data_IF_571546117582
#
_entry.id   IF_571546117582
#
_cell.length_a   1.000
_cell.length_b   1.000
_cell.length_c   1.000
_cell.angle_alpha   90.00
_cell.angle_beta   90.00
_cell.angle_gamma   90.00
#
_symmetry.space_group_name_H-M   'P 1'
#
loop_
_entity.id
_entity.type
_entity.pdbx_description
1 polymer ?
#
# COMPACT_ATOMS: atom_id res chain seq x y z
N UNK A 1 0.54 25.10 -1.51
CA UNK A 1 2.24 24.58 -1.77
C UNK A 1 3.11 24.92 -0.28
N UNK A 2 2.59 23.16 0.22
CA UNK A 2 3.71 23.42 1.44
C UNK A 2 4.97 22.99 0.86
N UNK A 3 6.09 23.76 1.60
CA UNK A 3 7.65 23.61 1.39
C UNK A 3 7.52 22.20 1.34
N UNK A 4 8.99 21.55 0.63
CA UNK A 4 9.30 20.17 0.62
C UNK A 4 10.17 20.43 2.34
N UNK A 5 9.64 19.30 2.71
CA UNK A 5 10.45 18.69 3.98
C UNK A 5 11.89 18.88 4.23
N UNK A 6 12.86 19.25 4.78
CA UNK A 6 14.24 19.04 4.37
C UNK A 6 14.99 17.70 5.34
N UNK A 7 13.93 16.51 5.13
CA UNK A 7 14.26 15.33 4.77
C UNK A 7 14.27 14.55 3.77
N UNK A 8 13.33 14.81 2.95
CA UNK A 8 12.87 14.70 1.58
C UNK A 8 14.06 15.06 0.82
N UNK A 9 14.59 16.43 0.61
CA UNK A 9 15.80 16.92 0.10
C UNK A 9 16.79 16.39 0.49
N UNK A 10 17.49 15.45 1.58
CA UNK A 10 18.40 15.27 1.98
C UNK A 10 18.59 13.60 1.85
N UNK A 11 17.33 13.05 0.99
CA UNK A 11 17.14 11.79 0.46
C UNK A 11 17.39 11.62 -0.94
N UNK A 12 17.21 12.85 -1.59
CA UNK A 12 17.35 12.78 -3.03
C UNK A 12 18.79 13.25 -3.23
N UNK A 13 19.26 14.30 -2.36
CA UNK A 13 20.26 14.75 -2.40
C UNK A 13 21.44 13.53 -1.89
N UNK A 14 20.98 12.72 -0.85
CA UNK A 14 21.87 11.37 -0.91
C UNK A 14 22.08 10.11 -1.81
N UNK A 15 21.01 9.82 -2.09
CA UNK A 15 20.90 8.78 -3.81
C UNK A 15 21.35 9.45 -4.93
N UNK A 16 21.40 10.63 -5.04
CA UNK A 16 22.57 11.18 -6.19
C UNK A 16 23.81 11.31 -5.70
N UNK A 17 24.38 11.20 -4.58
CA UNK A 17 25.97 11.13 -4.40
C UNK A 17 26.47 9.95 -4.39
N UNK A 18 25.43 8.75 -3.85
CA UNK A 18 25.81 7.43 -4.10
C UNK A 18 25.58 6.78 -5.41
N UNK A 19 24.59 7.11 -6.44
CA UNK A 19 24.66 6.87 -7.83
C UNK A 19 25.37 7.28 -8.81
N UNK A 20 25.91 8.62 -8.74
CA UNK A 20 26.41 9.14 -9.70
C UNK A 20 28.33 8.62 -9.50
N UNK A 21 28.86 8.29 -8.70
CA UNK A 21 30.19 7.56 -8.96
C UNK A 21 29.50 6.40 -9.32
N UNK A 22 28.83 5.82 -9.19
CA UNK A 22 28.34 4.45 -9.99
C UNK A 22 28.52 3.97 -11.18
N UNK A 23 27.58 5.35 -12.16
CA UNK A 23 26.94 5.53 -13.32
C UNK A 23 28.72 6.21 -13.83
N UNK A 24 29.36 6.59 -13.27
CA UNK A 24 30.61 7.06 -14.03
C UNK A 24 31.52 5.83 -13.91
N UNK A 25 31.69 4.86 -12.68
CA UNK A 25 32.57 3.84 -13.06
C UNK A 25 32.12 2.67 -14.07
N UNK A 26 30.81 2.57 -14.25
CA UNK A 26 29.81 1.67 -15.20
C UNK A 26 30.47 2.49 -16.61
N UNK A 27 30.87 3.89 -17.06
CA UNK A 27 30.68 4.15 -18.19
C UNK A 27 32.33 3.89 -18.46
N UNK A 28 32.86 4.60 -17.49
CA UNK A 28 34.83 4.28 -17.80
C UNK A 28 35.03 2.49 -18.53
N UNK A 29 34.53 1.68 -17.50
CA UNK A 29 34.36 0.42 -17.57
C UNK A 29 34.04 -0.05 -19.22
N UNK A 30 32.93 0.37 -19.33
CA UNK A 30 31.98 0.51 -20.92
C UNK A 30 33.19 1.09 -21.92
N UNK A 31 33.96 2.02 -21.84
CA UNK A 31 34.64 2.67 -22.27
C UNK A 31 36.39 2.31 -22.62
N UNK A 32 36.82 2.02 -21.49
CA UNK A 32 37.98 1.15 -21.78
C UNK A 32 38.46 0.32 -22.39
N UNK A 33 39.26 0.91 -23.37
CA UNK A 33 39.83 -0.10 -25.28
C UNK A 33 39.08 0.15 -26.28
N UNK A 34 37.89 1.29 -26.61
CA UNK A 34 37.25 1.56 -27.21
C UNK A 34 37.64 2.82 -27.90
N UNK A 35 38.02 3.53 -26.86
CA UNK A 35 38.16 5.08 -27.64
C UNK A 35 39.63 5.94 -26.84
N UNK A 36 40.00 6.63 -27.94
CA UNK A 36 42.09 7.45 -27.72
C UNK A 36 41.63 8.03 -26.44
N UNK A 37 42.84 8.42 -25.42
CA UNK A 37 42.33 9.13 -24.76
C UNK A 37 42.09 10.73 -24.21
N UNK A 38 41.98 11.77 -25.25
CA UNK A 38 42.11 12.70 -25.56
C UNK A 38 40.82 13.88 -25.53
N UNK A 39 39.39 12.50 -25.54
CA UNK A 39 38.07 13.35 -26.18
C UNK A 39 37.12 12.57 -24.62
N UNK A 40 37.97 12.12 -23.68
CA UNK A 40 36.85 11.62 -22.90
C UNK A 40 36.25 12.25 -21.94
N UNK A 41 36.85 13.21 -20.78
CA UNK A 41 35.99 14.23 -20.37
C UNK A 41 34.94 15.16 -20.76
N UNK A 42 34.57 15.09 -22.36
CA UNK A 42 34.17 15.40 -22.86
C UNK A 42 32.76 14.70 -23.18
N UNK A 43 32.85 13.83 -23.65
CA UNK A 43 31.94 13.20 -24.30
C UNK A 43 31.49 12.60 -22.64
N UNK A 44 31.80 12.51 -21.78
CA UNK A 44 31.22 11.74 -20.56
C UNK A 44 30.27 13.24 -20.03
N UNK A 45 30.37 13.99 -19.94
CA UNK A 45 29.58 15.36 -19.82
C UNK A 45 28.48 15.24 -20.15
N UNK A 46 28.41 15.54 -22.00
CA UNK A 46 27.66 15.08 -22.37
C UNK A 46 26.82 14.21 -22.47
N UNK A 47 26.75 13.18 -22.36
CA UNK A 47 26.15 11.48 -22.23
C UNK A 47 25.30 12.03 -20.86
N UNK A 48 26.02 12.06 -19.47
CA UNK A 48 25.30 12.39 -18.40
C UNK A 48 23.86 13.33 -18.47
N UNK A 49 24.60 14.31 -19.20
CA UNK A 49 23.12 15.38 -19.75
C UNK A 49 22.03 14.89 -20.30
N UNK A 50 22.26 14.01 -20.77
CA UNK A 50 20.89 13.46 -21.52
C UNK A 50 20.52 12.08 -20.71
N UNK A 51 20.77 11.51 -20.03
CA UNK A 51 21.15 10.55 -19.38
C UNK A 51 19.86 10.62 -18.19
N UNK A 52 19.38 11.58 -17.66
CA UNK A 52 18.77 12.38 -16.74
C UNK A 52 17.41 12.21 -17.07
N UNK A 53 17.03 11.41 -17.17
CA UNK A 53 15.63 10.85 -17.53
C UNK A 53 15.00 11.20 -16.15
N UNK A 54 13.96 12.51 -16.54
CA UNK A 54 13.05 13.24 -15.27
C UNK A 54 12.06 11.53 -14.86
N UNK A 55 13.01 10.85 -14.26
CA UNK A 55 11.54 9.57 -13.18
C UNK A 55 10.52 10.88 -12.62
N UNK A 56 9.74 11.20 -12.49
CA UNK A 56 8.58 11.68 -12.04
C UNK A 56 7.41 10.58 -11.28
N UNK A 57 7.41 10.09 -10.90
CA UNK A 57 6.56 8.84 -10.01
C UNK A 57 5.62 9.74 -9.29
N UNK A 58 4.43 10.13 -10.09
CA UNK A 58 3.59 10.60 -9.62
C UNK A 58 2.27 10.87 -10.53
N UNK A 59 0.74 10.63 -10.00
CA UNK A 59 -0.36 10.79 -10.81
C UNK A 59 -0.73 11.51 -11.84
N UNK A 60 0.83 12.68 -11.70
CA UNK A 60 0.39 14.21 -12.23
C UNK A 60 1.88 14.49 -13.25
N UNK A 61 1.39 14.75 -14.49
CA UNK A 61 2.30 15.11 -15.05
C UNK A 61 3.45 16.14 -15.04
N UNK A 62 4.99 15.91 -14.93
CA UNK A 62 5.72 17.06 -15.02
C UNK A 62 4.92 18.47 -15.07
N UNK A 63 5.13 19.16 -14.23
CA UNK A 63 4.53 20.96 -14.66
C UNK A 63 4.85 21.40 -16.30
N UNK A 64 5.83 20.96 -16.75
CA UNK A 64 6.29 21.56 -17.63
C UNK A 64 5.40 20.83 -18.79
N UNK A 65 5.81 19.93 -18.81
CA UNK A 65 4.51 19.31 -19.52
C UNK A 65 3.29 19.19 -19.72
N UNK A 66 2.56 19.71 -18.82
CA UNK A 66 1.42 20.55 -18.54
C UNK A 66 0.97 21.58 -19.11
N UNK A 67 2.15 22.26 -19.03
CA UNK A 67 2.40 23.44 -20.09
C UNK A 67 2.29 23.11 -21.29
N UNK A 68 3.09 22.81 -21.79
CA UNK A 68 3.44 22.45 -22.90
C UNK A 68 1.82 21.48 -23.37
N UNK A 69 1.30 20.99 -22.34
CA UNK A 69 -0.22 20.17 -23.13
C UNK A 69 -1.14 21.42 -23.53
N UNK A 70 -1.34 22.56 -22.68
CA UNK A 70 -1.85 23.46 -22.54
C UNK A 70 -1.91 24.23 -23.38
N UNK A 71 -0.68 24.48 -24.15
CA UNK A 71 0.16 25.39 -25.04
C UNK A 71 -0.33 24.91 -26.29
N UNK A 72 -0.38 23.52 -26.71
CA UNK A 72 -0.63 22.75 -27.61
C UNK A 72 -2.59 22.43 -28.21
N UNK A 73 -2.57 22.39 -26.90
CA UNK A 73 -4.52 22.27 -26.51
C UNK A 73 -5.24 22.95 -25.49
N UNK A 74 -5.48 24.33 -25.76
CA UNK A 74 -6.24 25.04 -24.48
C UNK A 74 -7.12 23.93 -23.82
N UNK A 75 -7.52 23.95 -22.29
CA UNK A 75 -7.90 23.31 -21.34
C UNK A 75 -7.69 21.77 -21.75
N UNK A 76 -6.39 21.32 -21.97
CA UNK A 76 -6.10 19.77 -21.76
C UNK A 76 -5.26 19.93 -20.55
N UNK A 77 -4.83 20.97 -19.76
CA UNK A 77 -4.42 21.09 -18.70
C UNK A 77 -5.93 20.21 -17.30
N UNK A 78 -6.89 21.33 -17.25
CA UNK A 78 -7.81 21.00 -17.11
C UNK A 78 -8.40 19.81 -17.07
N UNK A 79 -8.45 18.95 -18.04
CA UNK A 79 -9.38 18.02 -18.16
C UNK A 79 -8.14 16.80 -17.69
N UNK A 80 -6.98 16.91 -17.64
CA UNK A 80 -5.91 16.09 -17.06
C UNK A 80 -5.83 15.87 -15.68
N UNK A 81 -6.04 17.61 -15.18
CA UNK A 81 -6.07 17.29 -13.49
C UNK A 81 -7.70 16.90 -13.00
N UNK A 82 -8.94 17.32 -14.24
CA UNK A 82 -9.75 16.71 -13.45
C UNK A 82 -10.23 15.48 -13.21
N UNK A 83 -9.11 14.88 -14.55
CA UNK A 83 -9.38 13.31 -14.64
C UNK A 83 -8.61 12.49 -13.54
N UNK A 84 -7.48 13.05 -12.93
CA UNK A 84 -6.66 12.51 -11.83
C UNK A 84 -7.62 13.06 -10.50
N UNK A 85 -7.79 13.71 -10.61
CA UNK A 85 -9.16 14.27 -9.72
C UNK A 85 -9.78 12.82 -9.11
N UNK A 86 -10.96 12.44 -9.77
CA UNK A 86 -11.85 11.74 -10.30
C UNK A 86 -11.12 10.13 -10.12
N UNK A 87 -9.83 10.03 -10.51
CA UNK A 87 -9.40 9.01 -10.43
C UNK A 87 -8.88 8.44 -8.99
N UNK A 88 -8.38 9.87 -8.32
CA UNK A 88 -8.22 9.55 -6.91
C UNK A 88 -9.53 9.50 -6.39
N UNK A 89 -10.45 10.14 -6.54
CA UNK A 89 -11.80 10.34 -5.45
C UNK A 89 -12.68 8.77 -5.78
N UNK A 90 -12.46 7.80 -6.95
CA UNK A 90 -12.63 6.62 -7.27
C UNK A 90 -11.77 5.41 -6.37
N UNK A 91 -10.08 5.96 -6.58
CA UNK A 91 -9.63 5.20 -5.68
C UNK A 91 -10.02 5.69 -3.90
N UNK A 92 -10.05 6.44 -3.95
CA UNK A 92 -10.69 6.37 -2.18
C UNK A 92 -11.64 6.18 -2.05
N UNK A 93 -13.08 6.13 -2.98
CA UNK A 93 -14.30 5.32 -2.52
C UNK A 93 -14.36 3.67 -2.63
N UNK A 94 -13.50 3.49 -3.79
CA UNK A 94 -13.41 1.94 -3.60
C UNK A 94 -12.62 1.06 -2.66
N UNK A 95 -11.34 1.98 -1.54
CA UNK A 95 -10.90 1.85 -0.28
C UNK A 95 -11.75 2.13 0.81
N UNK A 96 -12.48 2.92 0.60
CA UNK A 96 -13.87 3.36 1.81
C UNK A 96 -14.98 2.15 1.37
N UNK A 97 -15.02 1.79 0.32
CA UNK A 97 -16.33 0.65 -0.26
C UNK A 97 -15.61 -0.99 0.74
N UNK A 98 -14.67 -1.17 0.38
CA UNK A 98 -13.87 -2.11 0.80
C UNK A 98 -13.47 -2.22 2.21
N UNK A 99 -13.01 -1.14 3.01
CA UNK A 99 -13.29 -1.06 4.55
C UNK A 99 -14.38 -1.28 5.19
N UNK A 100 -15.40 -0.82 4.67
CA UNK A 100 -16.83 -1.14 4.85
C UNK A 100 -17.34 -2.41 4.88
N UNK A 101 -17.10 -3.00 3.52
CA UNK A 101 -17.93 -4.30 3.70
C UNK A 101 -16.57 -5.14 4.22
N UNK A 102 -15.47 -4.93 4.61
CA UNK A 102 -14.61 -6.02 5.88
C UNK A 102 -15.37 -5.81 7.47
N UNK A 103 -15.53 -4.31 7.37
CA UNK A 103 -16.21 -4.17 9.10
C UNK A 103 -17.52 -4.41 9.01
N UNK A 104 -18.25 -4.53 8.05
CA UNK A 104 -19.35 -5.30 8.39
C UNK A 104 -19.50 -6.92 7.91
N UNK A 105 -18.85 -7.29 7.39
CA UNK A 105 -18.60 -9.01 7.48
C UNK A 105 -17.58 -9.56 9.16
N UNK A 106 -16.92 -8.66 9.37
CA UNK A 106 -16.91 -8.87 10.59
C UNK A 106 -17.86 -8.80 12.01
N UNK A 107 -18.79 -7.41 11.85
CA UNK A 107 -19.51 -7.93 12.46
C UNK A 107 -20.67 -8.61 12.44
N UNK A 108 -20.79 -8.90 11.10
CA UNK A 108 -21.82 -10.28 10.93
C UNK A 108 -21.80 -11.59 11.04
N UNK A 109 -20.38 -12.02 11.13
CA UNK A 109 -19.42 -12.90 11.66
C UNK A 109 -19.33 -13.16 13.15
N UNK A 110 -19.34 -11.66 14.28
CA UNK A 110 -19.20 -11.88 15.32
C UNK A 110 -20.40 -11.93 15.78
N UNK A 111 -21.45 -11.28 15.37
CA UNK A 111 -22.98 -11.53 16.17
C UNK A 111 -23.41 -13.12 15.42
N UNK A 112 -22.90 -13.95 14.40
CA UNK A 112 -23.48 -15.60 14.50
C UNK A 112 -22.04 -16.09 15.34
N UNK A 113 -21.27 -15.81 15.43
CA UNK A 113 -20.34 -16.57 16.55
C UNK A 113 -20.75 -16.16 17.88
N UNK A 114 -21.14 -15.08 18.48
CA UNK A 114 -21.77 -14.69 19.75
C UNK A 114 -23.41 -15.68 19.75
N UNK A 115 -23.81 -15.66 18.43
CA UNK A 115 -25.45 -16.69 18.67
C UNK A 115 -25.27 -18.04 18.64
N UNK A 116 -24.07 -18.81 18.27
CA UNK A 116 -23.80 -19.98 18.27
C UNK A 116 -23.04 -20.47 19.79
N UNK A 117 -21.75 -19.38 20.17
CA UNK A 117 -21.49 -19.54 22.21
C UNK A 117 -22.71 -19.57 22.65
N UNK A 118 -23.91 -18.72 22.78
CA UNK A 118 -25.05 -19.07 23.21
C UNK A 118 -25.88 -19.82 23.06
N UNK A 119 -26.19 -20.32 22.09
CA UNK A 119 -26.85 -21.51 22.14
C UNK A 119 -25.98 -23.28 22.55
N UNK A 120 -24.70 -22.99 22.25
CA UNK A 120 -23.89 -24.05 23.29
C UNK A 120 -24.36 -24.00 24.35
N UNK A 121 -24.09 -22.64 25.37
CA UNK A 121 -24.18 -22.58 26.87
C UNK A 121 -26.01 -23.23 26.99
N UNK A 122 -26.93 -22.73 26.60
CA UNK A 122 -28.03 -22.87 26.58
C UNK A 122 -28.21 -24.70 26.38
N UNK A 123 -27.91 -24.82 25.19
CA UNK A 123 -28.06 -26.39 25.15
C UNK A 123 -27.14 -27.09 26.21
N UNK A 124 -26.30 -26.93 26.58
CA UNK A 124 -25.04 -27.60 27.58
C UNK A 124 -26.60 -27.76 28.83
N UNK A 125 -26.78 -26.33 29.32
CA UNK A 125 -27.74 -26.26 30.40
C UNK A 125 -29.26 -27.27 30.18
N UNK A 126 -29.43 -27.13 29.09
CA UNK A 126 -30.75 -28.14 28.68
C UNK A 126 -30.28 -29.16 29.00
N UNK A 127 -29.18 -30.34 28.12
CA UNK A 127 -29.12 -31.32 28.40
C UNK A 127 -28.51 -32.09 30.25
N UNK A 128 -28.67 -30.71 31.31
CA UNK A 128 -28.82 -31.45 32.18
C UNK A 128 -30.17 -31.90 33.02
N UNK A 129 -30.91 -31.64 32.34
CA UNK A 129 -32.10 -32.10 32.24
C UNK A 129 -32.87 -33.27 31.93
N UNK A 130 -32.18 -33.55 30.69
CA UNK A 130 -32.66 -34.89 29.89
C UNK A 130 -31.90 -35.94 30.39
N UNK A 131 -30.39 -35.69 30.74
CA UNK A 131 -29.30 -36.75 30.34
C UNK A 131 -29.07 -36.78 32.22
N UNK A 132 -29.05 -37.89 32.94
CA UNK A 132 -28.45 -38.43 33.81
C UNK A 132 -26.46 -38.24 33.52
N UNK A 133 -26.01 -37.76 32.74
CA UNK A 133 -24.93 -37.83 32.44
C UNK A 133 -23.97 -36.47 32.63
N UNK A 134 -22.92 -36.26 33.26
CA UNK A 134 -21.99 -35.03 33.22
C UNK A 134 -21.56 -35.18 31.72
N UNK A 135 -21.21 -35.82 31.23
CA UNK A 135 -20.05 -35.69 30.47
C UNK A 135 -20.27 -35.15 29.30
N UNK A 136 -22.02 -35.16 29.00
CA UNK A 136 -22.37 -34.53 27.70
C UNK A 136 -22.52 -33.14 27.88
N UNK A 137 -23.22 -32.40 28.94
CA UNK A 137 -23.00 -30.68 28.96
C UNK A 137 -21.55 -30.14 29.14
N UNK A 138 -20.88 -31.51 29.90
CA UNK A 138 -18.88 -30.75 29.82
C UNK A 138 -18.47 -30.71 28.17
N UNK A 139 -19.09 -31.68 27.63
CA UNK A 139 -18.93 -31.35 26.36
C UNK A 139 -18.93 -30.35 25.07
N UNK A 140 -19.88 -29.74 25.67
CA UNK A 140 -20.16 -29.07 24.95
C UNK A 140 -20.17 -26.92 25.87
N UNK A 141 -19.66 -27.15 27.00
CA UNK A 141 -18.82 -26.03 27.62
C UNK A 141 -17.41 -26.06 27.48
N UNK A 142 -16.66 -27.28 27.11
CA UNK A 142 -15.20 -27.52 26.26
C UNK A 142 -15.63 -26.68 24.82
N UNK A 143 -16.46 -27.45 24.04
CA UNK A 143 -16.57 -27.02 22.42
C UNK A 143 -16.64 -25.13 22.85
N UNK A 144 -17.59 -24.56 23.44
CA UNK A 144 -17.93 -23.14 23.38
C UNK A 144 -16.75 -23.02 24.01
N UNK A 145 -15.83 -22.92 25.50
CA UNK A 145 -14.93 -22.01 25.57
C UNK A 145 -13.68 -22.14 24.80
N UNK A 146 -13.50 -23.06 23.94
CA UNK A 146 -12.15 -23.23 22.33
C UNK A 146 -13.01 -22.19 21.90
N UNK A 147 -14.34 -22.19 21.38
CA UNK A 147 -14.61 -21.63 19.94
C UNK A 147 -15.01 -20.01 20.77
N UNK A 148 -15.07 -19.72 21.65
CA UNK A 148 -15.35 -18.61 22.47
C UNK A 148 -13.89 -17.97 22.64
N UNK A 149 -12.58 -18.59 22.87
CA UNK A 149 -10.79 -18.23 22.96
C UNK A 149 -10.76 -17.61 21.45
N UNK A 150 -10.70 -18.99 20.62
CA UNK A 150 -10.74 -18.68 19.12
C UNK A 150 -10.95 -17.46 18.50
N UNK A 151 -12.33 -16.85 18.85
CA UNK A 151 -13.18 -15.98 18.54
C UNK A 151 -12.13 -14.83 19.19
N UNK A 152 -11.64 -14.65 20.47
CA UNK A 152 -11.75 -13.80 21.12
C UNK A 152 -10.10 -13.33 20.29
N UNK A 153 -9.36 -14.32 20.51
CA UNK A 153 -7.93 -14.20 20.17
C UNK A 153 -8.25 -13.42 18.74
N UNK A 154 -8.80 -13.59 17.57
CA UNK A 154 -8.88 -13.58 16.53
C UNK A 154 -9.73 -11.98 15.87
N UNK A 155 -10.35 -11.71 16.77
CA UNK A 155 -11.04 -10.44 17.37
C UNK A 155 -9.76 -9.76 17.91
N UNK A 156 -9.13 -9.39 18.38
CA UNK A 156 -7.91 -8.82 18.91
C UNK A 156 -6.78 -8.69 18.09
N UNK A 157 -6.78 -10.15 17.24
CA UNK A 157 -5.36 -9.65 16.03
C UNK A 157 -5.66 -8.40 14.55
N UNK A 158 -7.03 -8.44 14.28
CA UNK A 158 -7.50 -8.15 13.67
C UNK A 158 -7.77 -6.53 13.74
N UNK A 159 -7.58 -5.84 14.98
CA UNK A 159 -8.07 -4.49 15.90
C UNK A 159 -6.86 -3.59 15.82
N UNK A 160 -5.73 -4.05 15.51
CA UNK A 160 -4.48 -3.34 15.74
C UNK A 160 -3.53 -3.24 14.87
#
# INVERSE_FOLDING_TARGET
MGKPTKQEVANTDRGEREFVPSIELAIEKALEGKVQRRDLPVVVKQLTNIAVGEQFVGPMPHPKHLREYEDILPGAAERIMSMAEENSAHMKKMDEDSLEAEVDDRKRGMRFGAGLFGLLIVLAFASLFVTDSEIVPGLFLCAATIGGITAFVKGRTNGG
#
